data_IF_232876618357
#
_entry.id   IF_232876618357
#
_cell.length_a   1.000
_cell.length_b   1.000
_cell.length_c   1.000
_cell.angle_alpha   90.00
_cell.angle_beta   90.00
_cell.angle_gamma   90.00
#
_symmetry.space_group_name_H-M   'P 1'
#
loop_
_entity.id
_entity.type
_entity.pdbx_description
1 polymer ?
#
# COMPACT_ATOMS: atom_id res chain seq x y z
N UNK A 1 11.00 34.97 -5.15
CA UNK A 1 11.58 33.45 -5.03
C UNK A 1 10.37 32.57 -5.97
N UNK A 2 10.75 32.01 -6.96
CA UNK A 2 10.53 31.10 -7.90
C UNK A 2 9.56 30.15 -7.79
N UNK A 3 7.90 30.27 -7.63
CA UNK A 3 7.02 29.32 -7.16
C UNK A 3 7.14 28.09 -8.71
N UNK A 4 7.91 28.69 -9.62
CA UNK A 4 7.87 27.31 -10.89
C UNK A 4 8.50 25.83 -10.27
N UNK A 5 10.03 26.87 -9.84
CA UNK A 5 10.79 26.01 -9.28
C UNK A 5 10.17 24.66 -7.99
N UNK A 6 8.95 25.26 -7.18
CA UNK A 6 8.89 23.91 -6.54
C UNK A 6 7.75 22.94 -7.33
N UNK A 7 7.18 23.54 -8.39
CA UNK A 7 6.22 22.76 -9.49
C UNK A 7 7.05 21.50 -10.14
N UNK A 8 8.23 22.27 -10.30
CA UNK A 8 9.21 21.29 -11.30
C UNK A 8 9.67 19.81 -10.42
N UNK A 9 10.30 20.17 -8.71
CA UNK A 9 10.81 19.09 -8.09
C UNK A 9 9.37 18.20 -7.57
N UNK A 10 8.09 18.58 -7.22
CA UNK A 10 6.97 18.25 -7.08
C UNK A 10 6.89 16.67 -8.42
N UNK A 11 6.97 17.64 -9.41
CA UNK A 11 6.59 16.43 -10.37
C UNK A 11 7.74 15.25 -10.83
N UNK A 12 9.18 15.83 -11.04
CA UNK A 12 10.38 14.98 -10.70
C UNK A 12 10.13 14.04 -9.43
N UNK A 13 9.66 14.69 -8.19
CA UNK A 13 9.58 13.41 -6.96
C UNK A 13 8.27 12.03 -7.57
N UNK A 14 7.12 12.73 -8.27
CA UNK A 14 6.24 11.75 -8.41
C UNK A 14 6.75 10.62 -9.47
N UNK A 15 6.97 11.01 -10.63
CA UNK A 15 7.95 10.26 -11.27
C UNK A 15 8.55 9.20 -11.27
N UNK A 16 9.66 9.60 -10.26
CA UNK A 16 10.22 8.50 -9.60
C UNK A 16 10.12 7.56 -8.71
N UNK A 17 8.82 7.75 -8.22
CA UNK A 17 8.30 7.03 -6.73
C UNK A 17 7.13 6.60 -7.71
N UNK A 18 6.75 7.21 -9.11
CA UNK A 18 6.04 5.52 -9.59
C UNK A 18 6.65 4.55 -10.84
N UNK A 19 7.81 5.30 -10.91
CA UNK A 19 8.79 4.42 -11.58
C UNK A 19 9.43 2.93 -10.41
N UNK A 20 9.84 3.57 -9.11
CA UNK A 20 10.12 2.36 -8.58
C UNK A 20 8.84 1.56 -7.95
N UNK A 21 7.67 2.37 -7.87
CA UNK A 21 6.34 1.71 -7.24
C UNK A 21 6.00 0.58 -8.83
N UNK A 22 6.30 0.74 -10.20
CA UNK A 22 5.50 0.03 -10.85
C UNK A 22 6.68 -1.40 -10.78
N UNK A 23 8.52 -1.20 -10.68
CA UNK A 23 9.57 -2.30 -10.75
C UNK A 23 9.28 -2.96 -9.57
N UNK A 24 8.74 -2.22 -8.67
CA UNK A 24 8.63 -2.79 -6.62
C UNK A 24 7.25 -3.88 -7.41
N UNK A 25 6.40 -3.66 -7.66
CA UNK A 25 4.98 -4.26 -8.21
C UNK A 25 5.27 -5.04 -8.79
N UNK A 26 6.03 -4.97 -10.02
CA UNK A 26 6.54 -6.19 -11.22
C UNK A 26 6.98 -7.36 -10.78
N UNK A 27 7.60 -7.83 -9.09
CA UNK A 27 8.60 -8.75 -8.49
C UNK A 27 7.62 -9.75 -8.72
N UNK A 28 8.23 -10.60 -8.55
CA UNK A 28 7.82 -11.97 -8.73
C UNK A 28 7.37 -12.24 -7.38
N UNK A 29 7.51 -11.87 -5.87
CA UNK A 29 7.38 -11.89 -4.99
C UNK A 29 6.76 -10.87 -4.42
N UNK A 30 5.82 -9.87 -5.26
CA UNK A 30 5.07 -8.86 -5.02
C UNK A 30 3.28 -9.00 -5.53
N UNK A 31 3.96 -9.69 -7.14
CA UNK A 31 2.73 -10.33 -7.49
C UNK A 31 2.08 -11.51 -7.03
N UNK A 32 3.03 -12.93 -6.34
CA UNK A 32 2.14 -13.54 -5.01
C UNK A 32 1.45 -13.50 -4.43
N UNK A 33 2.21 -12.44 -3.21
CA UNK A 33 1.19 -11.98 -2.40
C UNK A 33 -0.04 -11.33 -3.15
N UNK A 34 0.12 -10.01 -3.89
CA UNK A 34 -1.51 -9.58 -4.28
C UNK A 34 -2.34 -11.10 -4.65
N UNK A 35 -1.64 -12.08 -5.30
CA UNK A 35 -2.46 -13.32 -6.19
C UNK A 35 -2.82 -13.88 -4.65
N UNK A 36 -2.02 -14.11 -3.65
CA UNK A 36 -2.93 -14.55 -2.48
C UNK A 36 -3.78 -13.95 -1.71
N UNK A 37 -3.74 -12.75 -1.27
CA UNK A 37 -5.02 -12.24 -1.05
C UNK A 37 -6.35 -11.52 -1.52
N UNK A 38 -5.97 -11.87 -2.95
CA UNK A 38 -6.94 -11.84 -4.06
C UNK A 38 -7.86 -13.04 -3.74
N UNK A 39 -6.80 -14.17 -3.68
CA UNK A 39 -7.69 -15.63 -3.89
C UNK A 39 -8.78 -15.96 -2.19
N UNK A 40 -7.61 -15.17 -0.96
CA UNK A 40 -8.56 -14.81 0.30
C UNK A 40 -9.53 -14.57 0.02
N UNK A 41 -9.67 -12.81 -0.52
CA UNK A 41 -11.15 -12.19 -0.60
C UNK A 41 -12.24 -12.99 -1.23
N UNK A 42 -11.87 -13.84 -2.31
CA UNK A 42 -12.95 -14.44 -3.44
C UNK A 42 -13.06 -15.53 -2.42
N UNK A 43 -12.39 -16.01 -1.95
CA UNK A 43 -12.80 -17.40 -0.90
C UNK A 43 -13.79 -17.36 0.23
N UNK A 44 -13.35 -15.71 0.88
CA UNK A 44 -13.98 -15.70 2.26
C UNK A 44 -13.76 -13.87 2.32
N UNK A 45 -14.97 -13.37 1.64
CA UNK A 45 -15.39 -12.13 1.12
C UNK A 45 -15.56 -11.27 2.58
N UNK A 46 -14.53 -9.78 2.44
CA UNK A 46 -15.34 -9.31 3.68
C UNK A 46 -16.20 -8.04 4.16
N UNK A 47 -16.97 -8.22 4.80
CA UNK A 47 -17.68 -7.44 5.51
C UNK A 47 -17.13 -5.81 5.32
N UNK A 48 -18.03 -4.69 5.26
CA UNK A 48 -17.85 -3.77 5.29
C UNK A 48 -17.08 -3.09 6.62
N UNK A 49 -15.57 -2.38 6.35
CA UNK A 49 -15.29 -2.24 7.31
C UNK A 49 -14.16 -3.14 7.98
N UNK A 50 -13.77 -4.16 7.44
CA UNK A 50 -12.81 -5.10 7.61
C UNK A 50 -11.77 -5.38 6.12
N UNK A 51 -10.79 -5.61 6.50
CA UNK A 51 -9.48 -5.40 5.62
C UNK A 51 -8.60 -6.92 5.94
N UNK A 52 -8.55 -7.54 4.65
CA UNK A 52 -7.38 -9.03 4.64
C UNK A 52 -6.01 -8.59 5.46
N UNK A 53 -5.46 -8.72 6.76
CA UNK A 53 -4.34 -8.25 7.01
C UNK A 53 -3.31 -9.61 6.88
N UNK A 54 -1.87 -9.09 6.76
CA UNK A 54 -0.95 -10.05 6.66
C UNK A 54 -0.12 -10.19 7.63
N UNK A 55 -0.46 -10.67 8.71
CA UNK A 55 0.66 -11.39 9.91
C UNK A 55 1.99 -11.20 9.74
N UNK A 56 2.52 -11.07 11.00
CA UNK A 56 4.26 -11.45 10.92
C UNK A 56 4.55 -12.56 10.72
N UNK A 57 3.23 -13.61 10.64
CA UNK A 57 3.38 -14.92 10.83
C UNK A 57 3.28 -15.63 9.41
N UNK A 58 3.05 -14.49 8.38
CA UNK A 58 2.65 -15.00 7.24
C UNK A 58 1.07 -15.32 6.74
N UNK A 59 0.56 -15.39 7.87
CA UNK A 59 -1.16 -15.83 7.69
C UNK A 59 -2.08 -14.80 7.22
N UNK A 60 -2.97 -14.71 6.49
CA UNK A 60 -3.80 -13.84 6.04
C UNK A 60 -5.01 -13.96 7.42
N UNK A 61 -5.37 -12.87 8.22
CA UNK A 61 -6.60 -12.92 8.67
C UNK A 61 -7.79 -11.47 8.47
N UNK A 62 -8.62 -11.17 9.12
CA UNK A 62 -9.55 -10.60 8.90
C UNK A 62 -9.08 -9.42 9.97
N UNK A 63 -8.86 -8.15 9.70
CA UNK A 63 -8.58 -7.22 10.43
C UNK A 63 -9.22 -6.11 10.08
N UNK A 64 -10.03 -5.48 11.46
CA UNK A 64 -10.57 -3.93 11.62
C UNK A 64 -9.80 -2.75 10.77
N UNK A 65 -10.28 -2.36 9.74
CA UNK A 65 -10.33 -1.68 9.33
C UNK A 65 -8.76 -0.28 9.48
N UNK A 66 -9.39 0.31 10.55
CA UNK A 66 -8.83 1.68 10.94
C UNK A 66 -7.91 1.14 11.78
N UNK A 67 -7.53 -0.11 12.17
CA UNK A 67 -6.68 -0.70 12.78
C UNK A 67 -5.18 -1.61 12.21
N UNK A 68 -5.84 -1.92 11.05
CA UNK A 68 -4.52 -2.18 9.82
C UNK A 68 -4.47 -1.28 9.25
N UNK A 69 -4.78 0.04 8.87
CA UNK A 69 -4.44 1.01 8.16
C UNK A 69 -3.80 2.13 8.79
N UNK A 70 -3.88 2.01 10.57
CA UNK A 70 -3.52 2.73 11.24
C UNK A 70 -1.81 2.01 11.83
N UNK A 71 -1.66 1.06 11.58
CA UNK A 71 -0.28 0.01 11.57
C UNK A 71 0.53 0.60 10.41
N UNK A 72 -0.56 0.36 9.23
CA UNK A 72 0.27 0.56 7.85
C UNK A 72 0.40 2.07 6.93
N UNK A 73 0.53 2.74 8.17
CA UNK A 73 -0.06 4.46 7.35
C UNK A 73 1.76 5.09 7.93
N UNK A 74 2.68 5.10 6.82
CA UNK A 74 3.61 6.10 7.05
C UNK A 74 3.47 7.24 8.10
N UNK A 75 3.94 7.63 8.89
CA UNK A 75 3.96 8.49 10.09
C UNK A 75 3.34 9.73 9.92
N UNK A 76 2.11 9.85 10.27
CA UNK A 76 2.00 11.46 10.17
C UNK A 76 2.92 12.72 10.18
N UNK A 77 3.53 13.28 8.86
CA UNK A 77 3.56 14.67 9.38
C UNK A 77 3.38 14.87 11.17
N UNK A 78 3.90 14.95 11.99
CA UNK A 78 3.25 16.12 13.11
C UNK A 78 3.02 17.30 12.86
N UNK A 79 1.60 18.26 12.76
CA UNK A 79 1.79 19.41 12.51
C UNK A 79 2.50 19.98 13.25
#
# INVERSE_FOLDING_TARGET
MNIFLISEGKKRSSVKKKAYDTAYHATPERVKYRSELNKANRKNPNKKGIDKSHTKSGKIVNEKQSTNRARNKPGRSKK
#
